data_IF_095091764568
#
_entry.id   IF_095091764568
#
_cell.length_a   1.000
_cell.length_b   1.000
_cell.length_c   1.000
_cell.angle_alpha   90.00
_cell.angle_beta   90.00
_cell.angle_gamma   90.00
#
_symmetry.space_group_name_H-M   'P 1'
#
loop_
_entity.id
_entity.type
_entity.pdbx_description
1 polymer ?
#
# COMPACT_ATOMS: atom_id res chain seq x y z
N UNK A 1 1.65 18.17 -11.24
CA UNK A 1 1.66 18.68 -9.63
C UNK A 1 1.81 16.86 -9.44
N UNK A 2 3.00 16.53 -8.58
CA UNK A 2 2.98 14.90 -8.52
C UNK A 2 2.12 14.63 -7.38
N UNK A 3 1.44 13.60 -7.51
CA UNK A 3 0.73 12.84 -6.23
C UNK A 3 1.82 12.02 -5.97
N UNK A 4 1.75 12.47 -4.00
CA UNK A 4 3.02 11.73 -3.58
C UNK A 4 2.13 10.16 -3.38
N UNK A 5 2.95 9.27 -3.89
CA UNK A 5 2.34 7.65 -4.26
C UNK A 5 3.72 7.11 -3.40
N UNK A 6 2.61 6.10 -2.41
CA UNK A 6 3.57 5.04 -1.92
C UNK A 6 2.58 3.59 -1.87
N UNK A 7 3.63 3.07 -2.49
CA UNK A 7 3.53 1.37 -2.62
C UNK A 7 4.49 0.93 -1.81
N UNK A 8 4.21 -0.01 -1.33
CA UNK A 8 4.24 -1.39 -0.22
C UNK A 8 3.46 -2.86 -0.50
N UNK A 9 4.37 -4.15 0.09
CA UNK A 9 3.80 -5.16 0.00
C UNK A 9 3.09 -5.44 1.61
N UNK A 10 2.28 -5.87 1.80
CA UNK A 10 1.45 -5.98 3.26
C UNK A 10 1.06 -7.88 2.76
N UNK A 11 0.95 -8.21 4.48
CA UNK A 11 1.00 -9.53 4.48
C UNK A 11 -0.36 -9.56 5.65
N UNK A 12 -1.68 -9.75 5.25
CA UNK A 12 -2.51 -10.20 6.18
C UNK A 12 -2.43 -11.68 6.51
N UNK A 13 -3.30 -11.23 8.52
CA UNK A 13 -3.52 -12.50 8.78
C UNK A 13 -3.99 -13.44 8.60
N UNK A 14 -4.87 -13.55 7.11
CA UNK A 14 -5.11 -14.62 6.83
C UNK A 14 -4.82 -15.42 5.27
N UNK A 15 -3.13 -14.80 5.94
CA UNK A 15 -1.60 -15.57 4.89
C UNK A 15 -2.24 -14.74 3.57
N UNK A 16 -2.58 -14.10 2.73
CA UNK A 16 -2.70 -13.22 2.03
C UNK A 16 -1.67 -12.39 1.46
N UNK A 17 -1.20 -12.39 0.75
CA UNK A 17 -0.71 -11.37 0.36
C UNK A 17 -0.80 -9.84 -0.82
N UNK A 18 -1.07 -8.72 -0.76
CA UNK A 18 -1.07 -7.47 -1.06
C UNK A 18 -0.29 -6.71 -1.41
N UNK A 19 -0.40 -5.86 -2.65
CA UNK A 19 0.76 -5.23 -3.26
C UNK A 19 -0.46 -3.87 -2.66
N UNK A 20 0.17 -3.40 -1.69
CA UNK A 20 -1.06 -1.87 -1.45
C UNK A 20 -0.15 -0.41 -2.30
N UNK A 21 -1.37 0.37 -2.69
CA UNK A 21 -1.19 1.61 -3.33
C UNK A 21 -1.43 2.92 -2.63
N UNK A 22 -1.13 3.50 -1.77
CA UNK A 22 -1.39 4.74 -1.14
C UNK A 22 -1.38 6.02 -1.84
N UNK A 23 -2.28 6.83 -2.37
CA UNK A 23 -2.10 8.14 -2.91
C UNK A 23 -2.85 9.65 -2.32
N UNK A 24 -1.73 10.23 -1.89
CA UNK A 24 -2.78 11.59 -1.48
C UNK A 24 -3.45 12.30 -2.40
N UNK A 25 -4.88 12.35 -2.03
CA UNK A 25 -6.06 13.14 -3.45
C UNK A 25 -6.19 14.30 -2.46
N UNK A 26 -6.45 15.45 -3.26
CA UNK A 26 -6.87 16.59 -2.84
C UNK A 26 -8.36 17.02 -3.09
N UNK A 27 -9.05 17.43 -2.54
CA UNK A 27 -10.35 18.34 -2.56
C UNK A 27 -10.56 18.55 -4.28
N UNK A 28 -11.16 17.98 -4.87
CA UNK A 28 -11.31 18.02 -6.37
C UNK A 28 -10.55 17.43 -7.69
N UNK A 29 -9.53 16.55 -6.98
CA UNK A 29 -8.28 15.88 -7.84
C UNK A 29 -9.24 14.64 -8.41
N UNK A 30 -8.95 14.72 -10.24
CA UNK A 30 -10.09 13.29 -10.72
C UNK A 30 -8.91 12.04 -10.13
N UNK A 31 -9.54 11.64 -9.54
CA UNK A 31 -9.12 9.90 -9.34
C UNK A 31 -9.00 9.09 -10.39
N UNK A 32 -8.15 8.97 -11.62
CA UNK A 32 -7.43 8.38 -12.51
C UNK A 32 -8.46 6.73 -12.22
N UNK A 33 -9.02 6.76 -12.65
CA UNK A 33 -10.10 5.05 -12.63
C UNK A 33 -9.37 3.89 -13.62
N UNK A 34 -8.46 4.50 -13.66
CA UNK A 34 -7.40 3.20 -14.79
C UNK A 34 -6.60 2.32 -13.65
N UNK A 35 -6.73 2.11 -12.10
CA UNK A 35 -5.93 0.96 -11.76
C UNK A 35 -7.20 0.03 -11.33
N UNK A 36 -6.10 -1.11 -11.79
CA UNK A 36 -6.69 -2.81 -11.35
C UNK A 36 -6.66 -3.06 -10.08
N UNK A 37 -6.80 -2.04 -9.17
CA UNK A 37 -7.21 -2.60 -7.85
C UNK A 37 -8.63 -3.89 -7.52
N UNK A 38 -8.00 -5.30 -6.50
CA UNK A 38 -9.02 -6.07 -5.90
C UNK A 38 -10.09 -5.14 -5.32
N UNK A 39 -9.26 -4.51 -4.64
CA UNK A 39 -10.36 -3.55 -3.23
C UNK A 39 -9.67 -2.16 -3.38
N UNK A 40 -10.08 -1.36 -3.22
CA UNK A 40 -10.43 0.04 -3.36
C UNK A 40 -11.05 1.08 -1.88
N UNK A 41 -10.51 1.85 -0.95
CA UNK A 41 -11.04 2.46 -0.21
C UNK A 41 -10.32 4.11 0.00
N UNK A 42 -11.26 5.20 0.19
CA UNK A 42 -10.43 6.23 0.97
C UNK A 42 -10.43 6.14 2.19
N UNK A 43 -9.30 7.07 2.93
CA UNK A 43 -9.63 7.04 3.98
C UNK A 43 -8.74 8.29 4.68
N UNK A 44 -9.36 8.76 5.19
CA UNK A 44 -8.89 10.70 5.84
C UNK A 44 -7.89 10.05 6.68
N UNK A 45 -7.25 11.49 6.89
CA UNK A 45 -5.54 11.63 7.63
C UNK A 45 -6.56 12.72 9.17
N UNK A 46 -6.48 11.54 9.86
CA UNK A 46 -7.29 11.90 11.05
C UNK A 46 -6.33 13.65 11.84
N UNK A 47 -4.61 13.50 11.35
CA UNK A 47 -4.48 15.17 11.81
C UNK A 47 -4.48 16.11 10.96
N UNK A 48 -5.03 15.79 9.79
CA UNK A 48 -5.54 16.32 8.92
C UNK A 48 -6.48 16.14 7.87
N UNK A 49 -7.57 17.46 8.13
CA UNK A 49 -8.85 16.88 8.11
C UNK A 49 -8.92 17.05 6.06
N UNK A 50 -7.96 17.85 5.68
CA UNK A 50 -7.97 18.38 4.03
C UNK A 50 -6.97 17.41 3.26
N UNK A 51 -6.40 15.98 3.76
CA UNK A 51 -5.55 15.27 3.33
C UNK A 51 -6.75 13.89 3.40
N UNK A 52 -7.12 13.79 2.22
CA UNK A 52 -7.46 12.14 1.91
C UNK A 52 -6.33 11.19 0.95
N UNK A 53 -6.53 9.56 1.53
CA UNK A 53 -5.83 8.94 0.89
C UNK A 53 -6.68 8.09 -0.26
N UNK A 54 -6.45 7.73 -1.26
CA UNK A 54 -6.55 6.78 -1.77
C UNK A 54 -5.59 4.95 -1.77
N UNK A 55 -6.38 4.03 -1.49
CA UNK A 55 -5.82 3.26 -1.00
C UNK A 55 -6.40 1.80 -1.51
N UNK A 56 -5.64 1.52 -2.77
CA UNK A 56 -5.83 0.51 -3.69
C UNK A 56 -4.98 -1.24 -3.18
N UNK A 57 -5.80 -1.86 -3.18
CA UNK A 57 -5.05 -3.25 -2.60
C UNK A 57 -5.47 -3.99 -4.27
N UNK A 58 -4.10 -4.83 -4.34
CA UNK A 58 -4.16 -5.98 -5.18
C UNK A 58 -3.52 -7.52 -4.92
N UNK A 59 -4.45 -8.25 -4.75
CA UNK A 59 -3.75 -9.36 -4.42
C UNK A 59 -3.01 -10.10 -4.77
N UNK A 60 -2.16 -10.36 -4.43
CA UNK A 60 -1.20 -11.29 -4.97
C UNK A 60 -0.71 -12.69 -4.40
N UNK A 61 -1.37 -13.54 -5.21
CA UNK A 61 -0.84 -15.41 -5.49
C UNK A 61 0.11 -15.60 -4.82
N UNK A 62 0.47 -16.65 -3.76
CA UNK A 62 1.85 -17.17 -3.11
C UNK A 62 2.53 -17.65 -4.20
N UNK A 63 2.28 -18.01 -5.68
CA UNK A 63 3.37 -18.42 -6.71
C UNK A 63 3.88 -17.05 -6.82
N UNK A 64 3.34 -15.57 -7.09
CA UNK A 64 4.01 -14.44 -7.59
C UNK A 64 5.18 -13.93 -6.64
N UNK A 65 4.47 -14.10 -5.37
CA UNK A 65 5.49 -13.74 -4.10
C UNK A 65 6.79 -14.53 -4.14
N UNK A 66 6.42 -15.97 -4.47
CA UNK A 66 7.48 -17.23 -4.43
C UNK A 66 8.51 -16.49 -5.55
N UNK A 67 8.00 -16.33 -6.69
CA UNK A 67 8.82 -15.75 -7.79
C UNK A 67 9.58 -14.46 -7.74
N UNK A 68 8.94 -13.80 -7.16
CA UNK A 68 9.87 -12.07 -6.54
C UNK A 68 10.51 -12.89 -5.86
N UNK A 69 10.17 -13.50 -4.78
CA UNK A 69 11.93 -13.89 -3.46
C UNK A 69 12.55 -14.42 -4.10
N UNK A 70 12.52 -15.53 -5.12
CA UNK A 70 13.14 -15.74 -6.09
C UNK A 70 14.01 -15.59 -6.82
N UNK A 71 13.83 -14.47 -7.59
CA UNK A 71 14.27 -13.15 -8.45
C UNK A 71 15.38 -12.01 -7.38
N UNK A 72 14.70 -11.91 -5.58
CA UNK A 72 15.76 -10.93 -4.78
C UNK A 72 17.06 -11.66 -4.29
N UNK A 73 16.43 -13.34 -4.13
CA UNK A 73 17.85 -14.03 -3.62
C UNK A 73 19.31 -13.45 -4.19
N UNK A 74 19.60 -12.43 -4.86
CA UNK A 74 20.64 -11.99 -5.32
C UNK A 74 20.60 -10.62 -4.69
N UNK A 75 20.21 -10.29 -4.04
CA UNK A 75 19.96 -8.73 -3.78
C UNK A 75 19.61 -8.57 -2.05
N UNK A 76 19.68 -9.40 -1.17
CA UNK A 76 19.27 -8.79 0.21
C UNK A 76 20.84 -9.19 0.87
N UNK A 77 21.62 -8.16 0.54
CA UNK A 77 22.25 -7.73 1.37
C UNK A 77 21.56 -6.89 2.51
N UNK A 78 21.33 -7.47 3.46
CA UNK A 78 21.20 -6.62 5.16
C UNK A 78 20.59 -5.27 5.32
N UNK A 79 19.73 -4.91 4.82
CA UNK A 79 18.71 -3.54 5.61
C UNK A 79 17.55 -3.57 6.02
N UNK A 80 17.79 -4.54 7.39
CA UNK A 80 16.51 -4.18 8.36
C UNK A 80 16.03 -3.09 8.86
N UNK A 81 15.17 -2.43 8.70
CA UNK A 81 14.80 -1.13 9.36
C UNK A 81 13.56 -1.39 9.61
N UNK A 82 13.45 -1.44 11.56
CA UNK A 82 12.47 -1.61 11.91
C UNK A 82 10.96 -0.60 11.25
N UNK A 83 10.17 -1.39 10.64
CA UNK A 83 8.74 -0.11 10.84
C UNK A 83 8.22 0.05 11.78
N UNK A 84 7.33 1.52 11.65
CA UNK A 84 6.63 1.85 12.58
C UNK A 84 5.04 0.97 12.63
N UNK A 85 4.24 1.81 13.50
CA UNK A 85 3.00 0.95 13.74
C UNK A 85 1.71 1.46 12.53
N UNK A 86 2.07 2.64 12.48
CA UNK A 86 1.83 3.26 10.93
C UNK A 86 1.97 2.56 9.61
N UNK A 87 3.40 1.58 9.53
CA UNK A 87 3.77 1.46 8.72
C UNK A 87 3.22 -0.01 8.62
N UNK A 88 2.81 -0.13 9.78
CA UNK A 88 2.40 -1.88 9.76
C UNK A 88 1.00 -2.22 9.90
N UNK A 89 -0.05 -1.04 10.30
CA UNK A 89 -1.21 -1.36 10.00
C UNK A 89 -1.95 -0.21 9.35
N UNK A 90 -2.47 0.41 8.11
CA UNK A 90 -3.81 -0.25 7.80
C UNK A 90 -4.52 -0.37 8.92
N UNK A 91 -5.13 1.38 8.93
CA UNK A 91 -6.37 2.15 9.31
C UNK A 91 -6.01 2.11 10.90
N UNK A 92 -5.81 3.12 11.84
CA UNK A 92 -6.42 3.22 13.56
C UNK A 92 -6.62 5.35 13.27
N UNK A 93 -7.26 5.77 13.22
CA UNK A 93 -7.83 6.27 14.47
C UNK A 93 -9.53 6.42 14.47
N UNK A 94 -10.47 5.99 15.28
CA UNK A 94 -11.73 6.35 15.93
C UNK A 94 -12.57 7.65 15.41
#
# INVERSE_FOLDING_TARGET
MNAFELNFYHHSPDMNFYYVTCKIIQENSVVNKDYDYDHEFFYQYSNDPTVYYHVGCKHLSHHVIEHLLNLYEIKLESSRKLLSLRQKLCLEQS
#
